data_IF_274389624125
#
_entry.id   IF_274389624125
#
_cell.length_a   1.000
_cell.length_b   1.000
_cell.length_c   1.000
_cell.angle_alpha   90.00
_cell.angle_beta   90.00
_cell.angle_gamma   90.00
#
_symmetry.space_group_name_H-M   'P 1'
#
loop_
_entity.id
_entity.type
_entity.pdbx_description
1 polymer ?
#
# COMPACT_ATOMS: atom_id res chain seq x y z
N UNK A 1 -16.46 -3.14 8.08
CA UNK A 1 -16.55 -1.78 7.30
C UNK A 1 -14.95 -2.34 6.23
N UNK A 2 -15.22 -2.60 5.09
CA UNK A 2 -13.82 -3.25 4.28
C UNK A 2 -12.55 -2.06 4.17
N UNK A 3 -12.97 -0.92 4.62
CA UNK A 3 -11.45 -0.61 4.79
C UNK A 3 -10.50 -0.65 6.19
N UNK A 4 -11.75 -0.62 6.90
CA UNK A 4 -10.73 -1.37 8.09
C UNK A 4 -9.90 -2.25 8.10
N UNK A 5 -10.69 -3.68 7.79
CA UNK A 5 -9.99 -4.84 7.37
C UNK A 5 -9.04 -4.52 6.14
N UNK A 6 -8.93 -3.88 5.16
CA UNK A 6 -7.87 -3.94 4.36
C UNK A 6 -6.89 -3.15 5.14
N UNK A 7 -7.25 -2.11 6.08
CA UNK A 7 -5.58 -1.16 6.41
C UNK A 7 -5.40 -2.73 7.35
N UNK A 8 -5.91 -3.63 8.36
CA UNK A 8 -5.08 -4.80 8.81
C UNK A 8 -4.91 -5.62 7.91
N UNK A 9 -4.77 -6.05 7.04
CA UNK A 9 -4.29 -7.05 6.37
C UNK A 9 -3.01 -6.00 5.88
N UNK A 10 -2.76 -4.92 5.55
CA UNK A 10 -1.65 -4.61 5.33
C UNK A 10 -0.95 -4.33 6.28
N UNK A 11 -1.11 -3.63 7.73
CA UNK A 11 -0.38 -3.94 8.48
C UNK A 11 0.32 -5.32 8.92
N UNK A 12 -0.73 -6.27 9.02
CA UNK A 12 -0.19 -8.15 9.12
C UNK A 12 0.72 -8.25 8.13
N UNK A 13 0.56 -7.63 6.61
CA UNK A 13 1.64 -7.65 5.85
C UNK A 13 3.11 -6.78 6.24
N UNK A 14 3.12 -6.09 6.48
CA UNK A 14 3.93 -4.91 6.76
C UNK A 14 4.92 -5.48 7.98
N UNK A 15 4.55 -5.77 8.70
CA UNK A 15 4.77 -6.56 10.55
C UNK A 15 5.22 -8.02 10.21
N UNK A 16 4.80 -9.08 9.22
CA UNK A 16 5.32 -10.15 8.74
C UNK A 16 6.93 -9.79 8.09
N UNK A 17 6.97 -9.08 7.11
CA UNK A 17 7.74 -8.72 6.34
C UNK A 17 8.81 -7.93 6.46
N UNK A 18 8.51 -7.35 8.38
CA UNK A 18 9.90 -6.64 9.09
C UNK A 18 9.97 -5.53 8.15
N UNK A 19 8.71 -4.82 7.51
CA UNK A 19 9.08 -3.36 7.04
C UNK A 19 9.13 -2.32 8.05
N UNK A 20 10.02 -1.55 7.75
CA UNK A 20 10.28 -0.49 8.73
C UNK A 20 8.45 1.12 8.23
N UNK A 21 7.93 1.34 8.52
CA UNK A 21 6.78 2.07 8.28
C UNK A 21 6.13 2.61 10.18
N UNK A 22 5.37 3.61 9.91
CA UNK A 22 4.59 4.04 10.79
C UNK A 22 3.29 3.50 10.88
N UNK A 23 3.34 3.06 12.05
CA UNK A 23 1.78 2.26 12.33
C UNK A 23 0.39 3.25 11.67
N UNK A 24 0.19 4.36 12.72
CA UNK A 24 -0.29 5.35 12.50
C UNK A 24 -0.96 5.73 11.38
N UNK A 25 -0.19 5.82 10.35
CA UNK A 25 -0.75 6.17 8.95
C UNK A 25 -1.24 5.68 8.06
N UNK A 26 -1.04 4.00 8.29
CA UNK A 26 -2.45 3.45 7.59
C UNK A 26 -3.49 4.00 7.36
N UNK A 27 -3.76 4.33 6.25
CA UNK A 27 -5.29 5.13 5.76
C UNK A 27 -6.08 4.75 4.75
N UNK A 28 -6.90 4.26 4.56
CA UNK A 28 -7.38 3.53 3.37
C UNK A 28 -8.23 4.65 2.19
N UNK A 29 -7.68 4.78 1.07
CA UNK A 29 -8.23 6.41 0.32
C UNK A 29 -8.87 6.42 -0.30
N UNK A 30 -9.89 4.84 -0.94
CA UNK A 30 -10.39 4.41 -1.50
C UNK A 30 -10.42 3.74 -2.58
N UNK A 31 -11.37 3.49 -3.37
CA UNK A 31 -11.15 2.72 -4.71
C UNK A 31 -10.99 3.48 -5.68
N UNK A 32 -9.96 3.03 -6.78
CA UNK A 32 -9.74 4.02 -7.81
C UNK A 32 -9.45 3.01 -9.17
N UNK A 33 -10.13 3.95 -9.94
CA UNK A 33 -9.21 2.85 -11.49
C UNK A 33 -7.79 3.61 -11.47
N UNK A 34 -6.96 2.30 -12.04
CA UNK A 34 -5.57 2.99 -11.93
C UNK A 34 -4.90 1.86 -11.64
N UNK A 35 -3.61 1.76 -13.31
CA UNK A 35 -2.93 0.55 -13.98
C UNK A 35 -3.65 -0.33 -14.31
N UNK A 36 -3.01 -0.87 -15.63
CA UNK A 36 -3.64 -2.34 -16.06
C UNK A 36 -3.03 -3.39 -15.49
N UNK A 37 -4.42 -4.31 -15.25
CA UNK A 37 -3.61 -5.87 -15.43
C UNK A 37 -4.11 -6.29 -16.76
N UNK A 38 -4.01 -7.31 -17.18
CA UNK A 38 -3.90 -8.17 -18.41
C UNK A 38 -4.52 -7.21 -19.75
N UNK A 39 -4.08 -6.60 -20.02
CA UNK A 39 -4.59 -4.94 -20.93
C UNK A 39 -5.88 -4.46 -20.37
N UNK A 40 -6.49 -4.48 -19.20
CA UNK A 40 -7.84 -3.80 -19.23
C UNK A 40 -7.61 -3.13 -17.85
N UNK A 41 -7.75 -1.58 -17.57
CA UNK A 41 -8.00 -1.03 -16.40
C UNK A 41 -8.12 -1.45 -15.66
N UNK A 42 -7.51 -1.79 -14.55
CA UNK A 42 -8.01 -2.50 -13.06
C UNK A 42 -8.09 -1.47 -12.22
N UNK A 43 -9.24 -2.17 -11.18
CA UNK A 43 -9.85 -1.15 -10.11
C UNK A 43 -9.49 -1.78 -8.98
N UNK A 44 -9.32 -0.89 -8.00
CA UNK A 44 -7.56 -1.40 -7.05
C UNK A 44 -8.31 -0.75 -5.86
N UNK A 45 -8.19 -0.74 -4.35
CA UNK A 45 -8.33 -0.77 -3.20
C UNK A 45 -6.83 0.11 -2.88
N UNK A 46 -6.95 1.65 -2.84
CA UNK A 46 -5.80 2.10 -2.09
C UNK A 46 -5.65 2.22 -1.16
N UNK A 47 -4.45 2.05 -0.70
CA UNK A 47 -4.12 1.96 0.89
C UNK A 47 -2.88 3.02 1.22
N UNK A 48 -2.59 3.97 1.85
CA UNK A 48 -1.55 4.86 1.82
C UNK A 48 -0.59 4.69 2.97
N UNK A 49 0.25 4.71 3.08
CA UNK A 49 1.30 4.58 5.16
C UNK A 49 2.55 4.97 4.23
N UNK A 50 3.09 5.95 5.67
CA UNK A 50 4.69 6.37 5.66
C UNK A 50 5.34 5.62 6.30
N UNK A 51 6.18 5.51 5.47
CA UNK A 51 7.67 4.96 5.70
C UNK A 51 8.98 5.97 6.14
N UNK A 52 9.63 5.81 7.03
CA UNK A 52 11.09 6.79 7.48
C UNK A 52 11.92 6.13 6.66
N UNK A 53 12.43 6.80 6.19
CA UNK A 53 13.50 6.59 5.02
C UNK A 53 14.95 7.46 5.28
N UNK A 54 15.00 8.29 6.40
CA UNK A 54 16.05 9.07 6.72
C UNK A 54 15.86 9.04 8.06
N UNK A 55 16.76 8.88 8.98
CA UNK A 55 17.14 9.28 10.71
C UNK A 55 17.91 10.49 10.71
N UNK A 56 17.65 11.93 9.76
CA UNK A 56 18.12 12.89 9.92
C UNK A 56 16.66 14.12 10.27
N UNK A 57 16.88 15.01 10.97
CA UNK A 57 15.36 15.70 11.56
C UNK A 57 15.21 16.59 10.78
N UNK A 58 15.74 16.82 9.33
CA UNK A 58 14.70 17.39 8.27
C UNK A 58 14.56 16.49 6.78
N UNK A 59 14.93 15.58 6.96
CA UNK A 59 14.35 14.74 5.66
C UNK A 59 13.78 13.20 6.17
N UNK A 60 12.97 13.41 6.20
CA UNK A 60 11.55 13.01 7.04
C UNK A 60 10.35 12.85 6.33
N UNK A 61 10.28 11.17 5.86
CA UNK A 61 9.12 10.02 5.93
C UNK A 61 8.38 10.31 4.28
N UNK A 62 8.01 9.39 3.84
CA UNK A 62 7.27 9.33 2.36
C UNK A 62 6.14 8.32 2.53
N UNK A 63 5.65 8.82 1.70
CA UNK A 63 4.71 8.13 1.57
C UNK A 63 4.41 6.87 0.47
N UNK A 64 3.97 6.14 0.68
CA UNK A 64 3.99 4.54 0.07
C UNK A 64 2.37 4.06 -0.06
N UNK A 65 1.86 3.54 -1.54
CA UNK A 65 0.54 3.34 -1.43
C UNK A 65 0.80 1.46 -1.74
N UNK A 66 -0.21 1.24 -1.26
CA UNK A 66 -0.36 -0.76 -1.35
C UNK A 66 -1.59 -0.97 -2.36
N UNK A 67 -1.47 -1.67 -3.24
CA UNK A 67 -3.08 -1.67 -3.85
C UNK A 67 -3.62 -2.89 -3.70
N UNK A 68 -4.96 -3.16 -3.11
CA UNK A 68 -5.78 -4.09 -3.06
C UNK A 68 -6.57 -4.57 -4.94
N UNK A 69 -6.46 -5.73 -5.06
CA UNK A 69 -7.60 -6.15 -6.46
C UNK A 69 -9.36 -6.13 -5.70
N UNK A 70 -9.89 -5.09 -6.38
CA UNK A 70 -11.30 -4.94 -5.97
C UNK A 70 -12.05 -6.22 -5.72
N UNK A 71 -11.42 -7.40 -6.58
CA UNK A 71 -12.47 -8.62 -6.62
C UNK A 71 -12.57 -9.59 -5.32
N UNK A 72 -10.85 -9.46 -4.99
CA UNK A 72 -10.04 -10.71 -4.64
C UNK A 72 -9.95 -10.25 -2.61
N UNK A 73 -10.04 -8.60 -3.22
CA UNK A 73 -9.14 -8.41 -1.90
C UNK A 73 -7.41 -8.33 -1.41
N UNK A 74 -6.87 -8.75 -2.50
CA UNK A 74 -5.33 -9.53 -2.45
C UNK A 74 -4.71 -8.36 -2.45
N UNK A 75 -3.29 -8.44 -1.95
CA UNK A 75 -2.32 -7.16 -1.93
C UNK A 75 -1.72 -7.46 -3.23
N UNK A 76 -1.54 -6.92 -4.38
CA UNK A 76 -1.17 -7.20 -5.63
C UNK A 76 0.37 -6.60 -5.77
N UNK A 77 0.47 -5.04 -5.57
CA UNK A 77 1.35 -3.93 -5.69
C UNK A 77 1.58 -3.25 -4.26
N UNK A 78 2.82 -2.84 -4.06
CA UNK A 78 3.09 -1.56 -3.51
C UNK A 78 3.73 -0.70 -4.28
N UNK A 79 3.76 0.83 -4.39
CA UNK A 79 4.25 1.51 -5.44
C UNK A 79 4.69 2.90 -3.89
N UNK A 80 6.21 3.29 -4.06
CA UNK A 80 6.34 4.18 -3.01
C UNK A 80 6.77 5.21 -4.72
N UNK A 81 7.70 6.45 -3.78
CA UNK A 81 7.88 7.89 -4.49
C UNK A 81 9.20 7.19 -5.98
N UNK A 82 10.26 6.34 -5.66
CA UNK A 82 10.60 5.83 -6.47
C UNK A 82 11.24 4.59 -7.15
N UNK A 83 10.00 3.55 -6.27
CA UNK A 83 10.04 2.48 -6.17
C UNK A 83 8.68 1.40 -6.53
N UNK A 84 8.93 0.64 -7.32
CA UNK A 84 8.11 -0.14 -7.50
C UNK A 84 7.92 -1.70 -6.87
N UNK A 85 7.07 -2.57 -6.50
CA UNK A 85 6.69 -3.81 -6.30
C UNK A 85 5.71 -4.45 -6.31
N UNK A 86 5.80 -5.17 -7.48
CA UNK A 86 4.88 -6.20 -7.72
C UNK A 86 4.83 -7.72 -6.31
N UNK A 87 3.64 -7.70 -5.74
CA UNK A 87 3.51 -8.63 -4.48
C UNK A 87 2.95 -10.11 -5.04
N UNK A 88 2.18 -9.89 -5.96
CA UNK A 88 1.28 -10.65 -7.00
C UNK A 88 2.11 -11.40 -8.39
N UNK A 89 2.21 -13.24 -7.91
CA UNK A 89 2.32 -13.91 -9.32
C UNK A 89 0.87 -14.30 -9.34
#
# INVERSE_FOLDING_TARGET
MINKELEQKLETFLNKSNRNFNQDSINYLGLRECGTIDGKIGKFHIISYLVSISNQPYDGDVFFYARFDEKTNQLVEIVGPQSWEKIEE
#
